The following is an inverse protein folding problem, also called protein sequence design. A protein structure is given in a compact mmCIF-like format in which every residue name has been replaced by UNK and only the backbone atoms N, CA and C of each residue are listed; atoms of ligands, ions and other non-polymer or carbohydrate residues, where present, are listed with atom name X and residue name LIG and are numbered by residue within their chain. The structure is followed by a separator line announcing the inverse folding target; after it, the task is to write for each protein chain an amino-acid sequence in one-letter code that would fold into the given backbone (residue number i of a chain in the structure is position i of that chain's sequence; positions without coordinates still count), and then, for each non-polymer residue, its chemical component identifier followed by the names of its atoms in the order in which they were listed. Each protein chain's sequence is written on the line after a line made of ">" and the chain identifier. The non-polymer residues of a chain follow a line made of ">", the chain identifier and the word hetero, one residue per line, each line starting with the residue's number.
data_IF_670573603578
#
_entry.id   IF_670573603578
#
_cell.length_a   1.000
_cell.length_b   1.000
_cell.length_c   1.000
_cell.angle_alpha   90.00
_cell.angle_beta   90.00
_cell.angle_gamma   90.00
#
_symmetry.space_group_name_H-M   'P 1'
#
loop_
_entity.id
_entity.type
_entity.pdbx_description
1 polymer ?
#
# COMPACT_ATOMS: atom_id res chain seq x y z
N UNK A 1 -17.01 1.73 9.21
CA UNK A 1 -18.78 1.64 8.72
C UNK A 1 -18.99 1.33 8.97
N UNK A 2 -19.06 0.00 9.79
CA UNK A 2 -19.71 -0.60 10.68
C UNK A 2 -20.34 -0.27 11.94
N UNK A 3 -19.47 0.74 12.23
CA UNK A 3 -19.88 1.39 13.34
C UNK A 3 -20.51 2.88 13.16
N UNK A 4 -20.43 3.38 11.85
CA UNK A 4 -21.12 4.26 11.54
C UNK A 4 -22.78 3.75 11.07
N UNK A 5 -22.54 2.92 10.65
CA UNK A 5 -24.11 2.29 10.19
C UNK A 5 -24.99 2.06 11.57
N UNK A 6 -24.60 1.79 12.15
CA UNK A 6 -25.59 0.98 13.24
C UNK A 6 -25.87 1.82 14.42
N UNK A 7 -24.94 3.26 14.29
CA UNK A 7 -24.98 4.75 15.06
C UNK A 7 -26.98 5.28 14.47
N UNK A 8 -27.10 4.89 13.19
CA UNK A 8 -28.12 5.75 12.50
C UNK A 8 -28.90 4.37 11.99
N UNK A 9 -29.07 3.60 11.37
CA UNK A 9 -30.01 2.61 10.92
C UNK A 9 -29.98 1.13 11.63
N UNK A 10 -30.78 -0.05 11.38
CA UNK A 10 -31.08 -1.13 11.89
C UNK A 10 -31.67 -2.15 10.89
N UNK A 11 -31.46 -3.30 10.53
CA UNK A 11 -32.13 -4.19 10.07
C UNK A 11 -31.04 -5.70 10.23
N UNK A 12 -32.53 -6.48 10.11
CA UNK A 12 -31.97 -8.20 10.94
C UNK A 12 -30.97 -9.04 10.21
N UNK A 13 -30.13 -8.79 8.84
CA UNK A 13 -28.90 -8.60 8.55
C UNK A 13 -27.64 -8.31 8.16
N UNK A 14 -28.17 -6.63 8.93
CA UNK A 14 -26.79 -5.16 8.76
C UNK A 14 -25.42 -5.69 8.76
N UNK A 15 -25.14 -6.87 9.83
CA UNK A 15 -23.78 -6.65 9.90
C UNK A 15 -23.00 -7.80 8.69
N UNK A 16 -24.03 -9.01 8.13
CA UNK A 16 -23.58 -9.76 6.91
C UNK A 16 -23.53 -8.76 5.76
N UNK A 17 -24.38 -8.32 5.37
CA UNK A 17 -24.59 -7.21 4.69
C UNK A 17 -23.93 -5.77 4.20
N UNK A 18 -23.51 -5.58 5.16
CA UNK A 18 -22.13 -4.31 5.26
C UNK A 18 -21.11 -5.18 4.96
N UNK A 19 -20.57 -6.11 6.07
CA UNK A 19 -19.04 -7.11 5.64
C UNK A 19 -19.19 -7.82 4.14
N UNK A 20 -20.25 -7.80 3.27
CA UNK A 20 -20.39 -7.98 1.97
C UNK A 20 -20.23 -6.83 1.30
N UNK A 21 -21.01 -5.92 1.74
CA UNK A 21 -21.01 -5.04 1.02
C UNK A 21 -19.56 -4.00 0.75
N UNK A 22 -18.41 -4.51 2.04
CA UNK A 22 -17.11 -4.10 2.18
C UNK A 22 -16.93 -4.47 1.65
N UNK A 23 -16.78 -6.30 1.22
CA UNK A 23 -16.34 -6.98 0.63
C UNK A 23 -15.74 -7.10 -0.74
N UNK A 24 -17.29 -6.21 -1.52
CA UNK A 24 -17.59 -5.83 -3.03
C UNK A 24 -16.81 -4.13 -3.39
N UNK A 25 -17.07 -3.64 -2.11
CA UNK A 25 -16.88 -2.72 -2.28
C UNK A 25 -15.18 -1.97 -2.38
N UNK A 26 -14.59 -1.76 -3.72
CA UNK A 26 -13.43 -1.96 -4.22
C UNK A 26 -12.99 -0.83 -2.97
N UNK A 27 -13.43 0.60 -3.10
CA UNK A 27 -12.74 1.33 -1.82
C UNK A 27 -12.38 0.84 -0.66
N UNK A 28 -13.07 0.20 -0.06
CA UNK A 28 -13.26 -0.80 1.02
C UNK A 28 -12.32 -1.47 1.11
N UNK A 29 -11.62 -2.01 0.27
CA UNK A 29 -11.11 -3.28 -0.14
C UNK A 29 -9.13 -2.41 -0.26
N UNK A 30 -9.65 -1.48 -0.88
CA UNK A 30 -8.15 -0.70 -1.47
C UNK A 30 -7.36 0.09 -0.03
N UNK A 31 -8.38 0.38 0.97
CA UNK A 31 -7.73 0.96 2.02
C UNK A 31 -7.04 0.08 3.34
N UNK A 32 -7.45 -1.71 2.71
CA UNK A 32 -7.00 -2.77 3.90
C UNK A 32 -5.90 -3.05 3.37
N UNK A 33 -5.10 -2.57 3.12
CA UNK A 33 -3.51 -2.47 2.67
C UNK A 33 -3.06 -4.42 2.74
N UNK A 34 -3.12 -5.04 2.01
CA UNK A 34 -2.67 -6.48 1.77
C UNK A 34 -1.57 -6.81 2.54
N UNK A 35 -0.94 -7.60 3.35
CA UNK A 35 0.03 -8.01 3.81
C UNK A 35 0.83 -8.56 3.19
N UNK A 36 2.06 -8.16 2.42
CA UNK A 36 3.01 -9.02 1.94
C UNK A 36 3.60 -10.34 2.96
N UNK A 37 3.08 -11.53 2.70
CA UNK A 37 3.42 -12.75 3.58
C UNK A 37 4.50 -12.95 3.51
N UNK A 38 5.60 -11.97 2.88
CA UNK A 38 6.91 -12.55 2.73
C UNK A 38 7.68 -12.39 3.85
N UNK A 39 8.46 -13.85 4.55
CA UNK A 39 9.08 -14.23 5.51
C UNK A 39 8.52 -14.40 6.95
N UNK A 40 9.31 -15.47 7.94
CA UNK A 40 8.37 -15.83 8.79
C UNK A 40 8.56 -14.58 9.93
N UNK A 41 7.23 -14.55 11.00
CA UNK A 41 7.42 -13.51 11.75
C UNK A 41 7.92 -13.87 13.05
N UNK A 42 8.81 -12.34 13.31
CA UNK A 42 10.10 -12.62 13.97
C UNK A 42 9.52 -11.61 14.69
N UNK A 43 9.03 -12.32 16.15
CA UNK A 43 8.65 -11.25 17.43
C UNK A 43 9.80 -10.67 17.67
N UNK A 44 9.68 -9.28 18.22
CA UNK A 44 10.39 -8.35 19.34
C UNK A 44 10.70 -9.90 20.52
N UNK A 45 12.01 -9.04 21.16
CA UNK A 45 12.30 -9.73 22.12
C UNK A 45 11.44 -9.74 23.20
N UNK A 46 11.42 -10.65 24.42
CA UNK A 46 10.61 -9.89 25.37
C UNK A 46 11.40 -9.02 26.71
N UNK A 47 10.82 -7.99 26.97
CA UNK A 47 11.61 -7.44 28.13
C UNK A 47 11.86 -7.89 29.17
N UNK A 48 12.38 -7.89 30.22
CA UNK A 48 12.24 -8.63 31.39
C UNK A 48 12.05 -8.34 32.65
N UNK A 49 11.69 -6.81 32.47
CA UNK A 49 11.01 -6.56 33.77
C UNK A 49 9.75 -5.20 33.40
N UNK A 50 8.77 -4.81 34.09
CA UNK A 50 8.29 -3.29 33.77
C UNK A 50 9.61 -2.13 33.41
N UNK A 51 8.81 -1.28 32.41
CA UNK A 51 9.50 -0.57 31.82
C UNK A 51 11.31 -0.34 31.51
N UNK A 52 11.41 -1.61 30.78
CA UNK A 52 12.30 -1.52 30.33
C UNK A 52 12.57 -1.48 28.29
N UNK A 53 11.07 -1.61 27.89
CA UNK A 53 10.63 -1.42 26.76
C UNK A 53 9.43 -0.89 26.71
N UNK A 54 8.84 0.70 26.44
CA UNK A 54 8.40 0.90 25.93
C UNK A 54 7.43 1.42 24.10
N UNK A 55 6.18 1.04 24.06
CA UNK A 55 5.77 1.37 22.76
C UNK A 55 5.52 2.73 22.81
N UNK A 56 5.58 3.91 21.43
CA UNK A 56 4.69 5.04 21.57
C UNK A 56 4.01 5.15 20.31
N UNK A 57 3.09 5.73 20.36
CA UNK A 57 2.48 6.42 18.93
C UNK A 57 1.23 6.84 19.44
N UNK A 58 0.73 8.10 18.17
CA UNK A 58 0.00 8.92 18.49
C UNK A 58 -1.47 8.23 17.74
N UNK A 59 -2.22 8.77 18.54
CA UNK A 59 -3.91 7.84 17.62
C UNK A 59 -4.25 9.24 17.44
N UNK A 60 -4.38 9.59 16.24
CA UNK A 60 -5.38 10.78 15.92
C UNK A 60 -6.85 10.52 15.07
N UNK A 61 -7.78 11.54 14.66
CA UNK A 61 -8.85 11.42 13.91
C UNK A 61 -10.21 11.63 15.31
N UNK A 62 -9.79 12.30 16.21
CA UNK A 62 -10.55 12.74 17.06
C UNK A 62 -11.08 14.11 16.97
N UNK A 63 -12.33 14.15 17.29
CA UNK A 63 -13.04 15.53 17.34
C UNK A 63 -11.93 16.42 17.98
N UNK A 64 -11.93 17.93 17.80
CA UNK A 64 -11.15 18.58 18.35
C UNK A 64 -12.18 19.11 19.64
N UNK A 65 -11.11 19.00 20.50
CA UNK A 65 -11.55 18.72 22.36
C UNK A 65 -11.45 20.94 22.69
N UNK A 66 -11.79 20.98 23.97
CA UNK A 66 -11.33 21.90 24.43
C UNK A 66 -9.46 22.39 24.18
N UNK A 67 -9.38 23.93 24.09
CA UNK A 67 -8.16 23.95 24.13
C UNK A 67 -7.21 23.97 22.81
N UNK A 68 -7.99 23.01 21.71
CA UNK A 68 -7.07 22.72 20.34
C UNK A 68 -6.59 21.38 20.36
N UNK A 69 -6.93 20.53 21.77
CA UNK A 69 -6.73 19.11 21.94
C UNK A 69 -7.45 18.51 20.49
N UNK A 70 -6.60 17.38 19.84
CA UNK A 70 -6.96 16.51 18.55
C UNK A 70 -6.59 15.33 18.39
N UNK A 71 -5.52 14.94 19.61
CA UNK A 71 -4.65 13.39 19.51
C UNK A 71 -4.43 12.69 20.54
N UNK A 72 -4.12 11.71 21.29
CA UNK A 72 -3.59 11.07 22.08
C UNK A 72 -2.35 10.25 21.93
N UNK A 73 -1.15 10.89 22.75
CA UNK A 73 -0.23 9.97 22.69
C UNK A 73 -0.13 9.13 23.26
N UNK A 74 0.29 8.21 23.15
CA UNK A 74 -0.17 6.26 23.97
C UNK A 74 1.15 5.99 24.06
N UNK A 75 1.78 6.04 25.18
CA UNK A 75 3.01 5.24 25.63
C UNK A 75 2.26 3.42 26.50
N UNK A 76 2.83 2.45 25.68
CA UNK A 76 2.64 1.36 26.53
C UNK A 76 4.05 1.19 26.93
N UNK A 77 4.23 0.12 28.13
CA UNK A 77 4.77 -0.50 28.60
C UNK A 77 4.58 -2.44 27.94
N UNK A 78 5.54 -2.74 27.37
CA UNK A 78 6.13 -4.00 26.44
C UNK A 78 5.97 -5.17 27.58
N UNK A 79 6.33 -4.97 28.67
CA UNK A 79 6.24 -6.38 29.51
C UNK A 79 5.04 -5.98 30.26
N UNK A 80 4.49 -5.17 31.10
CA UNK A 80 3.49 -5.11 32.04
C UNK A 80 1.89 -4.84 31.22
N UNK A 81 2.31 -4.41 29.91
CA UNK A 81 0.86 -3.60 29.21
C UNK A 81 0.25 -1.99 29.80
N UNK A 82 0.98 -1.58 30.97
CA UNK A 82 0.92 -0.66 31.40
C UNK A 82 0.97 0.71 30.53
N UNK A 83 -0.32 1.04 30.27
CA UNK A 83 -0.54 2.32 29.21
C UNK A 83 -1.01 3.52 29.76
N UNK A 84 -0.36 4.34 29.18
CA UNK A 84 -0.39 5.95 29.57
C UNK A 84 -0.79 6.71 28.37
N UNK A 85 -1.99 7.37 28.94
CA UNK A 85 -2.76 8.23 27.52
C UNK A 85 -2.79 9.66 27.91
N UNK A 86 -2.45 10.25 26.99
CA UNK A 86 -1.62 11.85 27.06
C UNK A 86 -2.30 12.62 25.88
N UNK A 87 -3.20 13.49 26.25
CA UNK A 87 -3.74 14.62 25.04
C UNK A 87 -2.49 15.33 24.91
N UNK A 88 -2.87 15.50 23.66
CA UNK A 88 -1.74 16.30 22.62
C UNK A 88 -2.48 16.75 21.22
N UNK A 89 -2.10 17.74 21.03
CA UNK A 89 -1.95 18.08 19.18
C UNK A 89 -1.32 17.34 18.28
N UNK A 90 -1.87 17.29 17.12
CA UNK A 90 -1.38 16.62 15.49
C UNK A 90 -0.05 17.69 15.14
N UNK A 91 0.14 18.97 16.14
CA UNK A 91 1.38 19.61 15.86
C UNK A 91 2.22 19.23 16.65
N UNK A 92 2.15 18.58 17.82
CA UNK A 92 3.35 18.02 19.13
C UNK A 92 4.28 17.67 18.27
N UNK A 93 5.32 18.20 17.79
CA UNK A 93 6.59 17.40 16.91
C UNK A 93 7.49 16.90 17.76
N UNK A 94 7.50 15.10 18.30
CA UNK A 94 8.52 14.70 18.93
C UNK A 94 9.63 14.76 18.10
N UNK A 95 10.57 15.83 17.82
CA UNK A 95 11.72 16.20 16.89
C UNK A 95 12.56 15.53 17.44
N UNK A 96 12.72 14.69 17.97
CA UNK A 96 14.09 13.29 17.69
C UNK A 96 13.57 12.09 18.17
N UNK A 97 12.20 11.37 17.98
CA UNK A 97 12.31 9.52 18.02
C UNK A 97 12.37 9.11 16.93
N UNK A 98 13.10 8.36 16.74
CA UNK A 98 13.45 7.18 15.77
C UNK A 98 11.71 6.62 15.26
N UNK A 99 10.92 7.20 13.92
CA UNK A 99 9.75 6.71 13.86
C UNK A 99 10.04 5.41 13.05
N UNK A 100 9.79 4.23 13.96
CA UNK A 100 9.60 2.74 13.02
C UNK A 100 8.28 3.18 12.14
N UNK A 101 9.27 3.00 10.77
CA UNK A 101 7.85 3.18 9.67
C UNK A 101 7.02 2.74 9.23
N UNK A 102 5.73 2.41 9.30
CA UNK A 102 4.95 1.80 9.04
C UNK A 102 4.87 0.60 8.18
N UNK A 103 5.98 0.62 7.56
CA UNK A 103 6.67 -0.20 6.58
C UNK A 103 7.99 -1.05 6.53
N UNK A 104 8.16 -1.44 8.16
CA UNK A 104 8.72 -2.16 8.91
C UNK A 104 7.56 -3.29 9.27
N UNK A 105 7.40 -4.73 9.22
CA UNK A 105 6.25 -5.85 9.83
C UNK A 105 6.96 -5.93 10.96
N UNK A 106 7.46 -5.38 11.71
CA UNK A 106 7.50 -5.26 13.26
C UNK A 106 6.79 -3.41 14.29
N UNK A 107 5.53 -3.83 13.16
CA UNK A 107 4.58 -2.84 14.38
C UNK A 107 4.44 -3.66 15.18
N UNK A 108 4.89 -3.05 16.55
CA UNK A 108 4.43 -3.61 17.63
C UNK A 108 2.69 -3.85 17.94
N UNK A 109 2.35 -5.17 17.39
CA UNK A 109 1.20 -5.22 17.00
C UNK A 109 0.00 -5.25 18.45
N UNK A 110 0.82 -4.95 19.99
CA UNK A 110 -0.21 -4.91 21.18
C UNK A 110 0.09 -3.35 21.46
N UNK A 111 0.23 -2.25 20.95
CA UNK A 111 0.40 -0.96 20.64
C UNK A 111 -0.78 -0.90 20.45
N UNK A 112 -0.96 -1.26 18.69
CA UNK A 112 -2.66 -1.71 18.30
C UNK A 112 -3.42 -2.27 18.75
N UNK A 113 -3.40 -2.96 19.41
CA UNK A 113 -4.86 -3.67 20.43
C UNK A 113 -4.57 -3.07 21.34
N UNK A 114 -3.94 -1.72 22.29
CA UNK A 114 -3.91 -0.88 23.34
C UNK A 114 -5.04 0.37 22.51
N UNK A 115 -4.69 0.41 21.51
CA UNK A 115 -5.12 1.91 20.55
C UNK A 115 -6.82 1.27 20.55
N UNK A 116 -7.30 0.35 19.89
CA UNK A 116 -8.22 -0.15 19.80
C UNK A 116 -8.97 -0.30 21.13
N UNK A 117 -8.51 -0.54 22.18
CA UNK A 117 -9.23 -0.71 23.33
C UNK A 117 -9.42 0.81 24.18
N UNK A 118 -8.77 1.79 23.43
CA UNK A 118 -8.61 3.19 23.96
C UNK A 118 -9.90 3.50 23.62
N UNK A 119 -9.60 3.57 21.87
CA UNK A 119 -11.03 4.25 21.28
C UNK A 119 -12.49 3.19 21.53
N UNK A 120 -12.57 2.13 22.13
CA UNK A 120 -13.92 1.61 22.46
C UNK A 120 -14.38 2.30 23.77
N UNK A 121 -13.31 2.29 24.69
CA UNK A 121 -13.83 3.05 26.35
C UNK A 121 -13.99 4.19 26.07
N UNK A 122 -13.02 4.90 24.83
CA UNK A 122 -13.57 6.63 24.71
C UNK A 122 -15.09 6.39 24.28
N UNK A 123 -15.84 5.97 22.98
CA UNK A 123 -16.99 5.74 22.54
C UNK A 123 -18.12 5.11 23.70
N UNK A 124 -17.39 4.42 24.75
CA UNK A 124 -18.38 4.24 25.98
C UNK A 124 -18.44 5.47 26.87
N UNK A 125 -17.43 6.05 27.12
CA UNK A 125 -17.17 7.42 28.19
C UNK A 125 -17.35 8.26 27.68
N UNK A 126 -17.14 8.77 26.35
CA UNK A 126 -17.62 10.08 25.89
C UNK A 126 -19.13 10.27 25.35
N UNK A 127 -19.58 9.32 25.72
CA UNK A 127 -21.42 9.23 25.14
C UNK A 127 -21.74 9.69 24.12
N UNK A 128 -22.76 10.74 24.21
CA UNK A 128 -23.30 11.91 23.17
C UNK A 128 -22.46 13.03 23.53
N UNK A 129 -21.53 13.47 23.85
CA UNK A 129 -20.58 14.84 23.98
C UNK A 129 -19.06 14.65 23.46
N UNK A 130 -19.26 13.87 22.25
CA UNK A 130 -17.38 13.50 21.32
C UNK A 130 -16.64 14.77 21.23
N UNK A 131 -16.82 15.54 21.60
CA UNK A 131 -15.97 17.04 22.36
C UNK A 131 -15.46 16.95 22.97
N UNK A 132 -15.46 15.92 24.35
CA UNK A 132 -14.95 16.25 25.88
C UNK A 132 -14.53 15.21 25.53
N UNK A 133 -13.89 14.27 25.11
CA UNK A 133 -13.48 13.19 25.21
C UNK A 133 -12.11 12.82 25.66
N UNK A 134 -11.35 14.28 25.75
CA UNK A 134 -10.00 14.41 26.56
C UNK A 134 -10.00 14.43 28.23
N UNK A 135 -11.77 14.48 28.85
CA UNK A 135 -11.64 14.64 29.59
C UNK A 135 -12.27 12.94 30.55
N UNK A 136 -12.63 12.41 29.53
CA UNK A 136 -12.61 10.98 29.56
C UNK A 136 -11.67 10.01 29.92
N UNK A 137 -10.14 10.73 29.45
CA UNK A 137 -9.06 9.76 29.21
C UNK A 137 -8.47 9.13 30.18
N UNK A 138 -8.01 9.82 31.80
CA UNK A 138 -7.81 9.21 32.97
C UNK A 138 -9.19 8.26 33.98
N UNK A 139 -9.82 8.32 33.34
CA UNK A 139 -11.15 7.24 33.40
C UNK A 139 -10.81 5.66 32.80
N UNK A 140 -10.65 6.34 31.01
CA UNK A 140 -10.13 5.25 30.28
C UNK A 140 -8.55 4.32 30.28
N UNK A 141 -7.63 5.06 30.90
CA UNK A 141 -6.52 4.88 31.65
C UNK A 141 -6.53 3.78 32.77
N UNK A 142 -7.72 4.58 33.50
CA UNK A 142 -7.86 3.61 34.85
C UNK A 142 -8.47 2.38 34.81
N UNK A 143 -9.51 2.61 33.65
CA UNK A 143 -9.90 1.24 33.41
C UNK A 143 -9.34 0.30 32.05
N UNK A 144 -8.42 0.55 31.26
CA UNK A 144 -7.92 -0.22 30.85
C UNK A 144 -6.93 -0.92 31.94
N UNK A 145 -5.94 0.09 33.08
CA UNK A 145 -4.96 -0.86 33.57
C UNK A 145 -5.23 -1.22 34.92
N UNK A 146 -6.92 -1.27 35.19
CA UNK A 146 -7.38 -2.09 36.38
C UNK A 146 -7.83 -3.24 35.34
N UNK A 147 -8.13 -3.62 34.00
CA UNK A 147 -8.53 -4.76 33.41
C UNK A 147 -7.68 -5.76 33.26
N UNK A 148 -8.08 -7.17 33.59
CA UNK A 148 -7.58 -8.52 33.59
C UNK A 148 -6.96 -8.82 32.09
N UNK A 149 -5.78 -8.45 31.60
CA UNK A 149 -5.49 -8.59 29.97
C UNK A 149 -5.54 -10.36 30.04
N UNK A 150 -5.95 -10.90 28.85
CA UNK A 150 -5.71 -12.17 28.36
C UNK A 150 -4.68 -13.15 28.37
N UNK A 151 -3.48 -12.22 27.94
CA UNK A 151 -1.75 -12.81 27.55
C UNK A 151 -1.30 -12.94 29.02
N UNK A 152 -2.19 -11.82 30.30
CA UNK A 152 -0.46 -12.37 31.07
C UNK A 152 -1.67 -12.83 32.45
N UNK A 153 -2.90 -13.13 32.15
CA UNK A 153 -4.01 -13.10 33.01
C UNK A 153 -3.91 -12.39 34.46
N UNK A 154 -3.34 -11.07 34.28
CA UNK A 154 -3.37 -9.69 35.23
C UNK A 154 -3.50 -8.88 34.94
N UNK A 155 -4.04 -7.78 35.32
CA UNK A 155 -3.93 -6.12 35.08
C UNK A 155 -2.70 -5.94 35.11
N UNK A 156 -2.53 -4.81 34.08
CA UNK A 156 -1.66 -4.03 34.19
C UNK A 156 -0.61 -3.49 35.16
N UNK A 157 -1.87 -2.76 36.19
CA UNK A 157 -1.32 -2.54 37.45
C UNK A 157 -0.90 -3.29 38.40
N UNK A 158 -1.35 -4.47 38.59
CA UNK A 158 -0.99 -5.78 39.38
C UNK A 158 0.46 -6.14 38.59
N UNK A 159 1.06 -5.90 37.63
CA UNK A 159 1.87 -6.47 37.51
C UNK A 159 3.25 -5.46 37.68
N UNK A 160 2.72 -3.78 37.55
CA UNK A 160 3.64 -2.73 37.86
C UNK A 160 4.18 -2.98 39.60
N UNK A 161 3.10 -2.90 40.10
CA UNK A 161 2.71 -2.46 41.56
C UNK A 161 3.14 -4.07 42.72
N UNK A 162 2.49 -4.98 42.08
CA UNK A 162 2.31 -6.20 42.85
C UNK A 162 1.36 -6.71 43.03
N UNK A 163 0.17 -5.39 43.31
CA UNK A 163 -0.90 -5.65 43.89
C UNK A 163 -2.24 -5.28 43.33
N UNK A 164 -3.28 -5.63 43.28
CA UNK A 164 -4.78 -5.28 42.34
C UNK A 164 -5.00 -3.95 42.56
N UNK A 165 -5.55 -3.06 41.43
CA UNK A 165 -5.50 -1.60 41.66
C UNK A 165 -7.06 -1.77 43.55
N UNK A 166 -6.56 -1.21 44.18
CA UNK A 166 -8.06 -0.67 44.94
C UNK A 166 -9.18 0.14 44.68
N UNK A 167 -10.47 -0.53 44.99
CA UNK A 167 -11.50 -0.51 44.15
C UNK A 167 -11.70 1.30 45.11
N UNK A 168 -12.88 1.89 44.30
CA UNK A 168 -13.32 3.07 44.60
C UNK A 168 -13.92 3.14 46.27
N UNK A 169 -14.32 2.09 46.10
CA UNK A 169 -15.08 1.51 48.14
C UNK A 169 -13.97 1.08 49.12
N UNK A 170 -12.79 0.71 48.81
CA UNK A 170 -11.64 0.37 48.94
C UNK A 170 -11.27 1.64 49.78
N UNK A 171 -11.55 3.04 49.13
CA UNK A 171 -10.93 4.02 49.67
C UNK A 171 -11.90 5.00 51.03
N UNK A 172 -13.07 3.84 50.84
CA UNK A 172 -13.70 4.01 52.58
C UNK A 172 -12.29 4.14 53.82
N UNK A 173 -12.55 4.96 54.43
CA UNK A 173 -11.85 4.65 56.03
C UNK A 173 -12.41 3.69 56.98
N UNK A 174 -12.10 2.44 56.82
CA UNK A 174 -12.16 0.97 57.25
C UNK A 174 -11.56 1.60 58.17
N UNK A 175 -12.00 1.36 59.95
CA UNK A 175 -11.64 1.33 60.90
C UNK A 175 -10.09 0.35 60.95
N UNK A 176 -8.94 1.87 61.50
CA UNK A 176 -7.90 1.47 61.70
C UNK A 176 -7.19 0.19 62.21
N UNK A 177 -7.33 -0.87 61.70
CA UNK A 177 -6.61 -2.08 62.22
C UNK A 177 -4.58 -2.29 61.68
N UNK A 178 -4.25 -2.25 62.44
CA UNK A 178 -2.59 -2.20 61.91
C UNK A 178 -2.40 -2.93 60.86
N UNK A 179 -1.91 -1.76 59.71
CA UNK A 179 -1.50 -3.18 58.91
C UNK A 179 -0.19 -3.29 58.73
N UNK A 180 0.17 -4.76 59.26
CA UNK A 180 1.41 -5.09 59.54
C UNK A 180 2.55 -5.01 58.27
N UNK A 181 3.21 -4.61 58.70
CA UNK A 181 4.37 -4.10 57.49
C UNK A 181 4.64 -5.46 57.48
N UNK A 182 4.15 -5.71 55.87
CA UNK A 182 4.23 -6.96 54.98
C UNK A 182 6.38 -6.66 54.94
N UNK A 183 7.10 -7.82 55.00
CA UNK A 183 8.39 -7.49 55.07
C UNK A 183 8.89 -7.36 53.91
N UNK A 184 9.52 -6.14 53.13
CA UNK A 184 9.75 -6.04 52.07
C UNK A 184 10.68 -6.87 51.57
N UNK A 185 11.05 -7.93 51.48
CA UNK A 185 12.04 -9.13 51.63
C UNK A 185 11.29 -9.56 50.65
N UNK A 186 9.94 -9.96 51.69
CA UNK A 186 8.69 -11.38 51.29
C UNK A 186 8.10 -10.51 49.99
N UNK A 187 8.11 -9.29 49.63
CA UNK A 187 7.09 -8.42 48.92
C UNK A 187 8.09 -8.55 47.16
N UNK A 188 9.54 -8.10 47.54
CA UNK A 188 10.19 -8.93 46.64
C UNK A 188 10.33 -9.37 45.73
N UNK A 189 10.37 -10.86 46.88
CA UNK A 189 10.72 -12.12 46.66
C UNK A 189 9.53 -12.60 45.26
N UNK A 190 8.31 -11.95 45.86
CA UNK A 190 6.71 -12.52 45.47
C UNK A 190 6.66 -11.32 44.18
N UNK A 191 7.09 -10.20 44.19
CA UNK A 191 7.37 -9.62 42.70
C UNK A 191 7.99 -10.29 41.75
N UNK A 192 9.14 -10.80 42.34
CA UNK A 192 9.98 -11.50 41.24
C UNK A 192 9.25 -12.49 40.69
N UNK A 193 9.01 -13.26 41.81
CA UNK A 193 8.02 -14.77 41.12
C UNK A 193 7.29 -14.62 40.04
N UNK A 194 6.35 -13.33 40.89
CA UNK A 194 5.30 -12.66 39.54
C UNK A 194 6.02 -12.31 38.40
N UNK A 195 6.61 -11.37 38.37
CA UNK A 195 7.94 -11.03 36.94
C UNK A 195 8.34 -12.32 36.35
N UNK A 196 8.37 -13.24 36.85
CA UNK A 196 8.94 -14.53 36.20
C UNK A 196 8.17 -15.33 35.78
N UNK A 197 6.79 -15.78 36.30
CA UNK A 197 5.45 -16.34 35.55
C UNK A 197 5.21 -15.52 34.63
N UNK A 198 4.97 -13.63 34.29
CA UNK A 198 4.66 -13.24 33.46
C UNK A 198 5.62 -13.10 32.00
N UNK A 199 7.02 -13.09 32.15
CA UNK A 199 7.85 -13.66 31.23
C UNK A 199 7.90 -14.78 30.72
N UNK A 200 7.52 -15.88 31.59
CA UNK A 200 7.33 -17.16 30.85
C UNK A 200 5.82 -16.95 30.07
N UNK A 201 4.75 -16.50 30.49
CA UNK A 201 3.37 -16.70 29.79
C UNK A 201 3.44 -15.60 28.56
N UNK A 202 4.19 -14.60 28.68
CA UNK A 202 4.91 -13.82 27.44
C UNK A 202 5.34 -14.51 26.58
N UNK A 203 6.26 -15.50 26.82
CA UNK A 203 7.20 -15.97 25.86
C UNK A 203 6.56 -17.45 25.43
N UNK A 204 5.98 -18.13 25.98
CA UNK A 204 4.89 -19.24 25.20
C UNK A 204 3.42 -18.53 24.51
N UNK A 205 3.11 -17.49 24.70
CA UNK A 205 2.18 -16.58 23.93
C UNK A 205 2.91 -16.65 22.79
N UNK A 206 3.92 -15.93 22.67
CA UNK A 206 4.71 -14.90 21.30
C UNK A 206 5.06 -16.04 20.62
N UNK A 207 5.31 -17.14 21.35
CA UNK A 207 5.63 -19.00 20.31
C UNK A 207 4.69 -19.25 19.92
N UNK A 208 3.08 -19.08 20.50
CA UNK A 208 1.73 -19.58 19.98
C UNK A 208 1.39 -18.63 18.66
N UNK A 209 1.15 -17.28 19.14
CA UNK A 209 1.48 -15.88 17.96
C UNK A 209 2.28 -16.76 16.42
N UNK A 210 3.99 -16.29 16.60
CA UNK A 210 4.58 -17.19 15.77
C UNK A 210 3.71 -18.31 14.49
N UNK A 211 3.64 -19.37 15.46
CA UNK A 211 3.30 -20.68 14.91
C UNK A 211 1.97 -20.50 13.79
N UNK A 212 1.06 -19.31 14.52
CA UNK A 212 -0.25 -19.41 13.75
C UNK A 212 0.07 -18.53 12.61
N UNK A 213 1.18 -17.08 12.80
CA UNK A 213 1.44 -16.43 11.64
C UNK A 213 2.21 -16.82 10.84
N UNK A 214 2.89 -18.13 11.05
CA UNK A 214 3.87 -18.62 10.31
C UNK A 214 3.25 -19.84 9.33
N UNK A 215 1.75 -20.13 10.01
CA UNK A 215 1.12 -21.24 9.04
C UNK A 215 0.62 -20.38 7.36
N UNK A 216 0.84 -18.89 7.03
CA UNK A 216 0.25 -18.54 6.22
C UNK A 216 1.26 -17.61 5.39
N UNK A 217 2.92 -17.89 5.94
CA UNK A 217 3.54 -17.08 5.53
C UNK A 217 4.95 -18.44 4.78
N UNK A 218 5.49 -17.79 3.79
CA UNK A 218 6.49 -18.45 3.12
C UNK A 218 7.92 -18.33 4.15
N UNK A 219 8.97 -19.41 4.24
CA UNK A 219 10.33 -18.62 4.25
C UNK A 219 10.93 -19.16 2.97
N UNK A 220 12.09 -17.84 2.86
CA UNK A 220 12.28 -17.96 1.86
C UNK A 220 14.23 -17.53 1.94
N UNK A 221 14.46 -18.53 1.79
CA UNK A 221 16.60 -17.99 2.52
C UNK A 221 16.73 -17.85 0.84
N UNK A 222 18.01 -17.17 0.67
CA UNK A 222 18.85 -16.80 -0.82
C UNK A 222 19.82 -17.05 0.28
N UNK A 223 20.84 -17.27 -1.20
CA UNK A 223 22.72 -17.31 -1.13
C UNK A 223 22.98 -16.48 -1.62
N UNK A 224 24.30 -15.96 -1.70
CA UNK A 224 25.55 -14.85 -2.39
C UNK A 224 25.21 -15.89 -3.60
N UNK A 225 24.97 -15.04 -4.54
CA UNK A 225 24.61 -15.09 -6.07
C UNK A 225 23.12 -15.51 -6.57
N UNK A 226 22.80 -15.96 -5.23
CA UNK A 226 20.75 -15.50 -6.12
C UNK A 226 20.45 -14.11 -6.57
N UNK A 227 19.71 -14.33 -7.39
CA UNK A 227 18.96 -12.75 -8.25
C UNK A 227 17.80 -12.79 -7.54
N UNK A 228 18.04 -11.61 -6.25
CA UNK A 228 16.89 -11.34 -5.73
C UNK A 228 16.77 -9.66 -6.62
N UNK A 229 15.50 -9.43 -6.60
CA UNK A 229 14.79 -8.59 -6.73
C UNK A 229 15.04 -7.56 -5.65
N UNK A 230 16.05 -6.82 -6.44
CA UNK A 230 16.54 -5.54 -5.69
C UNK A 230 14.86 -4.08 -6.42
N UNK A 231 14.67 -3.64 -5.52
CA UNK A 231 13.63 -2.50 -5.68
C UNK A 231 14.33 -1.32 -6.78
N UNK A 232 14.17 -1.86 -8.63
CA UNK A 232 14.05 -1.21 -9.50
C UNK A 232 13.53 0.31 -9.46
N UNK A 233 13.87 1.33 -9.59
CA UNK A 233 13.40 2.49 -9.91
C UNK A 233 12.60 2.18 -11.37
N UNK A 234 11.25 2.51 -11.20
CA UNK A 234 10.38 1.79 -12.85
C UNK A 234 9.62 2.86 -12.73
N UNK A 235 10.32 3.77 -13.71
CA UNK A 235 9.62 5.15 -14.57
C UNK A 235 7.90 4.44 -15.52
N UNK A 236 6.95 4.73 -15.13
CA UNK A 236 5.94 4.47 -16.48
C UNK A 236 5.49 5.97 -17.03
N UNK A 237 5.75 5.80 -18.16
CA UNK A 237 5.45 6.88 -19.05
C UNK A 237 4.38 7.09 -19.44
N UNK A 238 3.31 7.50 -19.62
CA UNK A 238 1.39 7.20 -19.72
C UNK A 238 1.53 8.31 -20.68
N UNK A 239 1.31 8.25 -21.95
CA UNK A 239 1.08 9.03 -23.18
C UNK A 239 -0.04 9.57 -22.97
N UNK A 240 -0.28 11.21 -23.66
CA UNK A 240 -1.80 11.86 -23.39
C UNK A 240 -1.86 12.22 -25.12
N UNK A 241 -1.84 11.01 -26.33
CA UNK A 241 -2.47 11.99 -27.52
C UNK A 241 -4.16 12.52 -27.16
N UNK A 242 -4.05 13.59 -27.95
CA UNK A 242 -5.19 14.01 -28.62
C UNK A 242 -5.63 13.14 -29.71
N UNK A 243 -6.61 12.05 -29.45
CA UNK A 243 -6.93 11.12 -30.14
C UNK A 243 -7.77 11.75 -31.35
N UNK A 244 -7.76 12.01 -32.81
CA UNK A 244 -8.44 12.64 -33.40
C UNK A 244 -9.74 11.65 -34.03
N UNK A 245 -9.96 10.96 -32.99
CA UNK A 245 -11.19 9.65 -33.38
C UNK A 245 -12.18 9.42 -32.44
N UNK A 246 -13.49 10.14 -32.32
CA UNK A 246 -14.70 10.17 -31.25
C UNK A 246 -14.96 11.55 -31.39
N UNK A 247 -16.49 12.53 -31.76
CA UNK A 247 -16.89 13.20 -31.53
C UNK A 247 -17.17 13.34 -29.83
N UNK A 248 -16.03 13.20 -28.88
CA UNK A 248 -15.98 13.87 -27.63
C UNK A 248 -14.88 15.18 -27.26
N UNK A 249 -15.02 16.23 -26.79
CA UNK A 249 -14.46 17.04 -26.49
C UNK A 249 -13.34 16.52 -25.67
N UNK A 250 -13.21 15.40 -25.26
CA UNK A 250 -12.43 14.75 -23.70
C UNK A 250 -11.42 13.89 -24.28
N UNK A 251 -10.18 13.47 -24.01
CA UNK A 251 -9.04 12.47 -25.02
C UNK A 251 -9.80 11.41 -24.23
N UNK A 252 -9.80 10.38 -25.46
CA UNK A 252 -9.96 9.04 -24.97
C UNK A 252 -9.20 8.49 -23.66
N UNK A 253 -8.64 8.76 -23.08
CA UNK A 253 -7.49 8.02 -21.87
C UNK A 253 -8.59 8.52 -20.60
N UNK A 254 -9.70 9.67 -20.93
CA UNK A 254 -9.82 10.17 -19.68
C UNK A 254 -11.90 9.60 -19.72
N UNK A 255 -12.09 8.92 -20.50
CA UNK A 255 -13.09 8.56 -20.95
C UNK A 255 -13.51 7.43 -19.58
N UNK A 256 -15.24 7.66 -19.24
CA UNK A 256 -15.06 6.60 -18.04
C UNK A 256 -15.40 5.69 -18.53
N UNK A 257 -14.90 4.35 -18.11
CA UNK A 257 -15.10 2.49 -18.24
C UNK A 257 -15.58 2.46 -16.56
N UNK A 258 -16.97 2.02 -16.37
CA UNK A 258 -17.52 1.49 -15.71
C UNK A 258 -17.50 2.69 -14.25
N UNK A 259 -17.65 3.90 -15.17
CA UNK A 259 -17.54 4.62 -13.78
C UNK A 259 -16.47 5.80 -13.61
N UNK A 260 -15.08 4.85 -14.06
CA UNK A 260 -13.58 5.31 -13.70
C UNK A 260 -12.95 5.78 -15.43
N UNK A 261 -12.16 6.89 -14.79
CA UNK A 261 -11.15 6.95 -16.50
C UNK A 261 -10.30 5.74 -16.62
N UNK A 262 -9.82 5.85 -18.11
CA UNK A 262 -9.54 4.54 -18.18
C UNK A 262 -7.97 4.99 -17.94
N UNK A 263 -7.20 5.71 -17.75
CA UNK A 263 -5.77 6.10 -17.74
C UNK A 263 -6.01 5.18 -16.07
N UNK A 264 -6.57 5.62 -14.87
CA UNK A 264 -6.48 4.74 -13.96
C UNK A 264 -6.37 3.53 -13.65
N UNK A 265 -7.58 2.92 -14.92
CA UNK A 265 -6.53 1.78 -14.11
C UNK A 265 -5.63 1.02 -14.54
N UNK A 266 -5.13 1.42 -15.73
CA UNK A 266 -3.25 1.14 -15.47
C UNK A 266 -2.32 1.99 -14.44
N UNK A 267 -3.28 3.07 -13.98
CA UNK A 267 -1.85 3.59 -12.82
C UNK A 267 -1.92 3.06 -11.46
N UNK A 268 -3.58 2.55 -11.39
CA UNK A 268 -3.74 1.33 -10.36
C UNK A 268 -2.89 0.22 -10.44
N UNK A 269 -3.09 -0.26 -11.12
CA UNK A 269 -2.07 -1.91 -11.46
C UNK A 269 -0.66 -1.28 -11.19
N UNK A 270 -0.05 -0.59 -11.73
CA UNK A 270 1.57 0.15 -11.51
C UNK A 270 1.98 0.87 -10.31
N UNK A 271 0.60 1.30 -9.53
CA UNK A 271 0.94 2.00 -8.29
C UNK A 271 0.65 0.90 -6.90
N UNK A 272 0.32 -0.43 -7.18
CA UNK A 272 0.65 -1.35 -6.72
C UNK A 272 1.58 -2.01 -6.85
N UNK A 273 2.35 -2.03 -7.72
CA UNK A 273 3.51 -3.38 -8.29
C UNK A 273 4.79 -3.21 -7.24
N UNK A 274 5.05 -3.04 -6.55
CA UNK A 274 6.40 -3.06 -5.40
C UNK A 274 7.47 -3.03 -6.22
N UNK A 275 7.74 -3.12 -7.27
CA UNK A 275 8.46 -3.08 -8.12
C UNK A 275 8.62 -1.58 -8.93
N UNK A 276 7.58 -1.18 -8.87
CA UNK A 276 7.13 0.39 -9.37
C UNK A 276 7.98 1.79 -8.27
N UNK A 277 8.67 2.19 -8.32
CA UNK A 277 8.74 3.28 -7.43
C UNK A 277 8.54 4.79 -7.77
N UNK A 278 8.74 5.26 -9.15
CA UNK A 278 7.96 6.37 -9.62
C UNK A 278 7.06 6.32 -11.29
N UNK A 279 5.91 7.36 -10.67
CA UNK A 279 5.27 7.38 -12.06
C UNK A 279 5.35 8.54 -12.72
N UNK A 280 5.20 8.65 -13.68
CA UNK A 280 5.70 9.92 -14.67
C UNK A 280 4.84 10.40 -15.25
N UNK A 281 3.67 11.03 -14.66
CA UNK A 281 2.25 10.74 -16.06
C UNK A 281 2.69 12.35 -16.92
N UNK A 282 2.61 12.20 -17.89
CA UNK A 282 3.07 13.22 -19.03
C UNK A 282 1.46 13.48 -19.52
N UNK A 283 0.88 14.04 -18.59
CA UNK A 283 -0.52 15.07 -19.10
C UNK A 283 -0.46 16.37 -19.29
N UNK A 284 -1.47 16.48 -19.61
CA UNK A 284 -1.82 18.42 -19.59
C UNK A 284 -2.57 18.96 -18.62
N UNK A 285 -1.48 19.83 -17.66
CA UNK A 285 -2.08 20.70 -16.29
C UNK A 285 -3.52 20.38 -16.19
N UNK A 286 -4.46 20.75 -17.12
CA UNK A 286 -5.49 20.27 -16.87
C UNK A 286 -6.38 19.19 -16.37
N UNK A 287 -5.38 18.06 -16.30
CA UNK A 287 -5.60 16.49 -16.25
C UNK A 287 -5.34 16.35 -14.74
N UNK A 288 -4.67 17.07 -14.56
CA UNK A 288 -3.70 16.34 -13.17
C UNK A 288 -3.68 16.21 -12.03
N UNK A 289 -5.52 16.64 -11.91
CA UNK A 289 -6.46 16.09 -10.82
C UNK A 289 -6.69 15.17 -10.79
N UNK A 290 -6.99 14.83 -12.20
CA UNK A 290 -7.45 13.17 -11.97
C UNK A 290 -6.68 11.97 -11.51
N UNK A 291 -5.51 12.31 -11.06
CA UNK A 291 -3.97 11.46 -10.53
C UNK A 291 -3.65 11.70 -9.41
N UNK A 292 -3.81 13.22 -9.01
CA UNK A 292 -3.40 13.85 -7.79
C UNK A 292 -4.20 13.23 -6.39
N UNK A 293 -5.61 13.28 -6.27
CA UNK A 293 -6.45 12.64 -5.41
C UNK A 293 -5.95 11.25 -5.15
N UNK A 294 -5.12 10.59 -5.85
CA UNK A 294 -4.98 8.92 -6.12
C UNK A 294 -3.66 9.17 -5.59
N UNK A 295 -2.53 9.73 -6.05
CA UNK A 295 -1.18 9.96 -5.22
C UNK A 295 -1.16 10.29 -4.36
N UNK A 296 -1.99 10.29 -2.99
CA UNK A 296 -1.77 10.39 -1.48
C UNK A 296 -2.11 8.87 -1.34
N UNK A 297 -2.43 8.17 -2.20
CA UNK A 297 -2.86 7.03 -1.53
C UNK A 297 -1.88 5.50 -1.71
N UNK A 298 -0.84 5.65 -2.30
CA UNK A 298 0.32 5.06 -2.72
C UNK A 298 1.76 5.12 -2.10
N UNK A 299 2.56 4.15 -1.98
CA UNK A 299 4.06 4.38 -1.84
C UNK A 299 4.99 4.98 -3.01
N UNK A 300 4.53 5.00 -4.33
CA UNK A 300 4.80 5.07 -5.42
C UNK A 300 5.26 6.66 -5.46
N UNK A 301 6.39 7.13 -5.80
CA UNK A 301 6.36 9.09 -6.41
C UNK A 301 5.83 9.08 -7.40
N UNK A 302 4.76 10.16 -7.47
CA UNK A 302 4.37 10.58 -8.62
C UNK A 302 4.58 11.99 -9.21
N UNK A 303 5.78 12.03 -10.33
CA UNK A 303 5.60 12.79 -10.63
C UNK A 303 5.25 13.28 -12.05
N UNK A 304 5.23 14.68 -12.58
CA UNK A 304 4.38 14.68 -13.69
C UNK A 304 5.27 15.80 -14.92
N UNK A 305 5.24 15.47 -16.76
CA UNK A 305 5.76 16.51 -16.99
C UNK A 305 4.45 16.53 -17.94
N UNK A 306 4.98 17.89 -19.25
CA UNK A 306 4.42 17.99 -20.05
C UNK A 306 4.34 17.03 -21.08
N UNK A 307 3.03 17.19 -22.04
CA UNK A 307 2.94 16.30 -23.51
C UNK A 307 3.77 17.11 -24.11
N UNK A 308 4.06 16.41 -25.35
CA UNK A 308 5.03 16.94 -26.13
C UNK A 308 3.81 16.89 -27.72
N UNK A 309 4.18 17.64 -28.76
CA UNK A 309 3.47 17.76 -29.84
C UNK A 309 3.38 16.31 -30.53
N UNK A 310 4.09 15.17 -30.29
CA UNK A 310 4.38 13.71 -30.82
C UNK A 310 4.07 12.95 -29.51
N UNK A 311 3.91 11.55 -29.68
CA UNK A 311 4.27 10.30 -29.27
C UNK A 311 5.38 10.57 -28.19
N UNK A 312 6.53 10.67 -29.17
CA UNK A 312 8.03 10.42 -29.09
C UNK A 312 8.72 11.81 -28.31
N UNK A 313 8.56 12.76 -28.49
CA UNK A 313 8.06 13.88 -27.27
C UNK A 313 7.75 13.95 -26.08
N UNK A 314 6.98 13.48 -25.70
CA UNK A 314 6.24 13.32 -24.38
C UNK A 314 6.39 11.98 -24.07
N UNK A 315 7.22 10.96 -24.71
CA UNK A 315 8.22 9.93 -24.54
C UNK A 315 9.03 10.50 -23.37
N UNK A 316 9.78 11.94 -24.30
CA UNK A 316 10.88 12.44 -24.41
C UNK A 316 10.80 13.16 -22.77
N UNK A 317 9.99 14.03 -22.68
CA UNK A 317 9.79 15.18 -21.67
C UNK A 317 9.66 13.94 -20.49
N UNK A 318 8.81 12.87 -20.43
CA UNK A 318 8.97 12.71 -18.99
C UNK A 318 10.09 11.50 -18.78
N UNK A 319 11.29 11.09 -19.69
CA UNK A 319 11.91 10.66 -19.84
C UNK A 319 13.43 11.68 -18.58
N UNK A 320 13.00 13.16 -18.54
CA UNK A 320 13.91 13.71 -18.66
C UNK A 320 13.62 14.07 -16.81
N UNK A 321 12.29 13.61 -16.40
CA UNK A 321 12.00 13.74 -15.02
C UNK A 321 12.68 12.78 -13.74
N UNK A 322 13.26 11.32 -14.72
CA UNK A 322 13.92 10.32 -14.98
C UNK A 322 14.51 10.60 -13.83
N UNK A 323 14.57 9.69 -12.43
CA UNK A 323 15.77 10.02 -11.20
C UNK A 323 16.85 9.44 -12.20
N UNK A 324 18.21 9.60 -11.94
CA UNK A 324 19.26 8.93 -12.43
C UNK A 324 19.60 7.62 -11.92
N UNK A 325 19.27 7.50 -10.95
CA UNK A 325 19.79 5.96 -9.97
C UNK A 325 18.54 4.89 -10.60
N UNK A 326 17.58 5.71 -11.55
CA UNK A 326 16.46 4.44 -12.15
C UNK A 326 17.51 3.41 -12.83
N UNK A 327 16.91 2.21 -13.00
CA UNK A 327 17.81 1.25 -13.89
C UNK A 327 17.29 0.75 -15.05
N UNK A 328 15.73 0.77 -15.14
CA UNK A 328 14.86 0.36 -15.89
C UNK A 328 13.73 1.35 -16.15
N UNK A 329 13.47 1.73 -17.58
CA UNK A 329 11.93 2.93 -17.69
C UNK A 329 11.28 1.73 -18.84
N UNK A 330 9.67 1.99 -18.11
CA UNK A 330 8.78 1.47 -18.53
C UNK A 330 7.56 2.36 -19.41
N UNK A 331 7.25 2.18 -20.40
CA UNK A 331 6.62 3.42 -21.36
C UNK A 331 5.45 1.78 -21.42
N UNK A 332 4.10 3.02 -21.15
CA UNK A 332 2.95 2.30 -21.06
C UNK A 332 1.60 3.20 -21.53
N UNK A 333 0.75 2.77 -22.54
CA UNK A 333 -0.29 3.83 -23.00
C UNK A 333 -1.43 3.34 -22.10
N UNK A 334 -1.57 4.85 -21.45
CA UNK A 334 -2.88 4.78 -20.50
C UNK A 334 -4.24 4.31 -21.06
N UNK A 335 -4.53 4.07 -22.88
CA UNK A 335 -5.46 3.45 -23.49
C UNK A 335 -5.26 1.82 -23.05
N UNK A 336 -4.61 1.51 -22.42
CA UNK A 336 -4.56 0.23 -22.10
C UNK A 336 -4.64 -0.51 -20.92
N UNK A 337 -5.95 -0.34 -20.30
CA UNK A 337 -6.67 -0.47 -18.57
C UNK A 337 -6.68 -1.75 -18.38
N UNK A 338 -6.22 -2.98 -19.34
CA UNK A 338 -6.20 -4.21 -18.82
C UNK A 338 -4.68 -5.03 -19.21
N UNK A 339 -4.16 -4.37 -18.87
CA UNK A 339 -2.82 -5.22 -18.46
C UNK A 339 -2.57 -5.75 -17.33
N UNK A 340 -2.29 -6.81 -17.41
CA UNK A 340 -1.99 -7.96 -16.16
C UNK A 340 -0.10 -7.58 -15.59
N UNK A 341 -0.46 -7.31 -14.11
CA UNK A 341 0.28 -7.14 -12.70
C UNK A 341 1.52 -7.97 -13.36
N UNK A 342 1.39 -9.49 -13.47
CA UNK A 342 2.17 -10.51 -13.87
C UNK A 342 2.71 -10.55 -15.44
N UNK A 343 1.96 -9.73 -16.37
CA UNK A 343 2.53 -9.92 -17.85
C UNK A 343 3.60 -8.27 -17.26
N UNK A 344 3.48 -7.51 -16.61
CA UNK A 344 4.27 -6.26 -16.03
C UNK A 344 5.52 -6.58 -15.71
N UNK A 345 5.43 -7.54 -14.70
CA UNK A 345 6.38 -8.60 -14.43
C UNK A 345 7.42 -9.24 -15.16
N UNK A 346 6.90 -10.03 -16.12
CA UNK A 346 7.55 -10.53 -16.94
C UNK A 346 8.48 -9.53 -17.59
N UNK A 347 7.73 -8.73 -18.32
CA UNK A 347 8.49 -7.42 -19.18
C UNK A 347 9.66 -7.08 -18.26
N UNK A 348 9.33 -6.49 -17.68
CA UNK A 348 10.41 -5.76 -16.75
C UNK A 348 11.55 -6.38 -16.28
N UNK A 349 11.42 -8.29 -16.13
CA UNK A 349 12.25 -9.20 -15.83
C UNK A 349 13.26 -9.28 -17.25
N UNK A 350 12.35 -9.26 -18.23
CA UNK A 350 12.92 -9.45 -19.72
C UNK A 350 13.79 -8.13 -20.12
N UNK A 351 13.33 -7.06 -19.78
CA UNK A 351 13.91 -5.82 -19.85
C UNK A 351 15.20 -6.04 -19.54
N UNK A 352 15.32 -6.06 -17.90
CA UNK A 352 16.88 -6.61 -17.02
C UNK A 352 17.74 -7.63 -17.94
N UNK A 353 16.96 -8.55 -18.03
CA UNK A 353 18.38 -9.50 -18.64
C UNK A 353 18.94 -9.10 -20.03
N UNK A 354 17.89 -8.50 -20.93
CA UNK A 354 18.42 -8.06 -22.81
C UNK A 354 18.36 -6.51 -22.68
N UNK A 355 18.13 -5.67 -22.09
CA UNK A 355 18.13 -4.57 -21.59
C UNK A 355 17.22 -3.41 -22.56
N UNK A 356 16.42 -3.85 -23.64
CA UNK A 356 15.28 -3.73 -23.74
C UNK A 356 14.32 -5.02 -24.11
N UNK A 357 13.14 -4.87 -24.03
CA UNK A 357 12.06 -5.58 -23.91
C UNK A 357 10.67 -4.75 -23.90
N UNK A 358 9.77 -5.98 -24.88
CA UNK A 358 8.64 -5.16 -25.27
C UNK A 358 7.21 -6.42 -25.31
N UNK A 359 6.43 -6.16 -24.64
CA UNK A 359 5.25 -6.92 -24.56
C UNK A 359 4.29 -6.98 -25.76
N UNK A 360 4.39 -8.24 -26.47
CA UNK A 360 3.60 -8.51 -27.63
C UNK A 360 2.74 -10.12 -27.75
N UNK A 361 1.90 -10.00 -28.79
CA UNK A 361 1.07 -11.59 -29.02
C UNK A 361 0.87 -11.79 -30.22
N UNK A 362 1.51 -13.31 -30.32
CA UNK A 362 1.39 -13.31 -31.86
C UNK A 362 0.40 -12.97 -32.84
N UNK A 363 0.22 -12.94 -33.91
CA UNK A 363 -0.68 -12.41 -34.68
C UNK A 363 -1.59 -13.40 -35.34
N UNK A 364 -3.30 -13.58 -34.91
CA UNK A 364 -3.79 -14.27 -35.66
C UNK A 364 -4.45 -14.00 -36.73
N UNK A 365 -4.08 -12.79 -37.43
CA UNK A 365 -4.94 -12.59 -38.41
C UNK A 365 -4.14 -13.00 -40.01
N UNK A 366 -4.49 -13.24 -41.19
CA UNK A 366 -3.53 -13.54 -41.94
C UNK A 366 -2.94 -12.00 -42.81
N UNK A 367 -1.81 -11.61 -42.57
CA UNK A 367 -1.37 -9.79 -43.27
C UNK A 367 -0.80 -10.22 -44.42
N UNK A 368 -1.67 -9.30 -45.33
CA UNK A 368 -0.86 -8.96 -46.68
C UNK A 368 -0.64 -7.67 -46.75
N UNK A 369 0.85 -7.82 -47.50
CA UNK A 369 1.66 -6.41 -47.91
C UNK A 369 0.52 -6.15 -49.05
N UNK A 370 0.47 -4.74 -49.21
CA UNK A 370 -0.07 -4.03 -50.17
C UNK A 370 0.51 -3.00 -50.70
N UNK A 371 1.08 -2.74 -52.15
CA UNK A 371 1.34 -1.78 -52.83
C UNK A 371 0.35 -0.65 -52.77
N UNK A 372 0.82 0.81 -53.39
CA UNK A 372 0.19 2.15 -53.24
C UNK A 372 -0.89 2.01 -53.90
N UNK A 373 -1.35 0.76 -54.59
CA UNK A 373 -3.14 1.30 -55.57
C UNK A 373 -3.64 0.10 -54.67
N UNK A 374 -2.94 -0.39 -53.50
CA UNK A 374 -4.06 -1.33 -52.82
C UNK A 374 -3.93 -2.88 -53.36
N UNK A 375 -3.17 -3.21 -54.39
CA UNK A 375 -2.90 -4.62 -55.03
C UNK A 375 -2.43 -5.29 -53.88
N UNK A 376 -2.91 -6.80 -53.59
CA UNK A 376 -1.90 -7.74 -52.86
C UNK A 376 -0.65 -8.11 -53.33
N UNK A 377 0.54 -7.44 -52.23
CA UNK A 377 2.33 -8.28 -53.08
C UNK A 377 2.53 -8.95 -52.53
N UNK A 378 2.51 -9.94 -51.20
CA UNK A 378 2.59 -10.74 -50.98
C UNK A 378 1.84 -11.14 -49.77
N UNK A 379 1.56 -12.16 -49.30
CA UNK A 379 1.13 -12.75 -47.60
C UNK A 379 2.44 -12.85 -47.06
N UNK A 380 2.49 -12.32 -45.68
CA UNK A 380 2.97 -12.17 -44.50
C UNK A 380 3.19 -13.69 -44.14
N UNK A 381 4.42 -14.13 -43.92
CA UNK A 381 3.88 -15.21 -42.58
C UNK A 381 4.17 -15.48 -41.26
N UNK A 382 2.37 -15.36 -40.90
CA UNK A 382 2.42 -15.50 -39.67
C UNK A 382 3.11 -15.82 -38.17
N UNK A 383 3.64 -16.65 -38.98
CA UNK A 383 4.51 -17.86 -37.54
C UNK A 383 5.43 -16.79 -37.09
N UNK A 384 6.06 -15.48 -37.80
CA UNK A 384 7.40 -14.45 -37.71
C UNK A 384 6.39 -13.07 -37.07
N UNK A 385 5.72 -13.03 -37.46
CA UNK A 385 4.59 -11.85 -37.04
C UNK A 385 4.10 -11.89 -35.35
N UNK A 386 4.44 -10.40 -34.61
CA UNK A 386 3.81 -10.05 -33.65
C UNK A 386 3.44 -9.12 -33.39
N UNK A 387 1.83 -8.83 -32.80
CA UNK A 387 1.74 -7.18 -32.28
C UNK A 387 2.14 -7.04 -31.08
N UNK A 388 2.75 -6.15 -31.64
CA UNK A 388 3.35 -5.07 -30.43
C UNK A 388 2.04 -4.72 -29.51
N UNK A 389 2.62 -4.70 -27.92
CA UNK A 389 1.84 -3.95 -26.97
C UNK A 389 2.89 -2.86 -26.27
N UNK A 390 1.88 -2.63 -25.19
CA UNK A 390 2.60 -2.07 -24.20
C UNK A 390 2.11 -2.50 -22.88
N UNK A 391 3.64 -3.00 -22.10
CA UNK A 391 4.04 -1.88 -21.71
C UNK A 391 5.88 -2.45 -22.50
N UNK A 392 6.35 -1.32 -22.84
CA UNK A 392 7.98 -1.55 -23.70
C UNK A 392 8.86 -0.93 -22.35
N UNK A 393 10.06 -1.73 -22.09
CA UNK A 393 11.15 -1.89 -21.00
C UNK A 393 12.30 -1.76 -21.53
N UNK A 394 12.72 -0.71 -21.43
CA UNK A 394 14.40 -0.02 -21.43
C UNK A 394 15.53 -0.05 -20.25
N UNK A 395 16.50 0.05 -20.60
CA UNK A 395 17.59 0.91 -20.19
C UNK A 395 17.40 2.25 -20.05
N UNK A 396 16.90 3.36 -19.26
CA UNK A 396 17.16 4.49 -19.33
C UNK A 396 18.41 5.28 -20.37
N UNK A 397 19.68 4.80 -20.63
CA UNK A 397 21.06 5.30 -20.72
C UNK A 397 20.84 5.00 -22.43
N UNK A 398 20.05 3.62 -22.52
CA UNK A 398 19.60 3.17 -23.57
C UNK A 398 19.06 3.89 -24.66
N UNK A 399 17.65 4.16 -23.98
CA UNK A 399 16.90 5.17 -24.27
C UNK A 399 17.31 6.96 -25.06
N UNK A 400 17.72 7.22 -23.65
CA UNK A 400 18.48 8.55 -23.99
C UNK A 400 19.16 8.61 -25.32
N UNK A 401 20.58 7.65 -25.58
CA UNK A 401 21.18 7.10 -26.47
C UNK A 401 20.26 7.04 -27.90
N UNK A 402 19.16 6.31 -27.99
CA UNK A 402 18.56 6.38 -28.94
C UNK A 402 17.56 7.57 -29.14
N UNK A 403 17.44 8.34 -28.58
CA UNK A 403 16.86 9.77 -28.55
C UNK A 403 18.01 10.64 -28.93
N UNK A 404 19.08 10.67 -28.62
CA UNK A 404 20.06 11.51 -29.20
C UNK A 404 20.03 11.04 -30.84
N UNK A 405 20.11 10.09 -30.96
CA UNK A 405 20.23 9.91 -32.53
C UNK A 405 19.45 9.94 -33.29
N UNK A 406 18.10 9.63 -32.86
CA UNK A 406 17.29 9.83 -33.82
C UNK A 406 17.10 11.32 -33.78
N UNK A 407 17.30 12.35 -32.83
CA UNK A 407 17.65 13.71 -33.02
C UNK A 407 18.52 14.07 -33.89
N UNK A 408 19.46 13.12 -33.92
CA UNK A 408 20.84 13.50 -34.90
C UNK A 408 20.19 13.79 -36.30
N UNK A 409 19.87 12.19 -36.21
CA UNK A 409 19.90 11.97 -37.70
C UNK A 409 18.31 12.59 -38.48
N UNK A 410 17.59 13.24 -37.75
CA UNK A 410 16.32 13.62 -38.19
C UNK A 410 15.47 11.96 -38.61
N UNK A 411 15.54 10.97 -38.25
CA UNK A 411 14.66 9.52 -38.60
C UNK A 411 13.35 10.05 -38.18
N UNK A 412 12.29 9.35 -38.92
CA UNK A 412 11.14 9.44 -38.08
C UNK A 412 10.59 7.52 -37.09
N UNK A 413 9.95 7.89 -36.34
CA UNK A 413 9.91 6.79 -34.85
C UNK A 413 8.52 6.30 -35.21
N UNK A 414 8.60 4.91 -35.61
CA UNK A 414 7.21 4.52 -35.31
C UNK A 414 6.80 4.23 -34.32
N UNK A 415 7.42 3.58 -33.32
CA UNK A 415 7.12 3.34 -31.73
C UNK A 415 8.22 3.47 -30.63
N UNK A 416 8.01 3.41 -29.67
CA UNK A 416 9.12 4.08 -29.00
C UNK A 416 10.11 2.70 -28.63
N UNK A 417 10.19 1.54 -29.33
CA UNK A 417 10.91 0.24 -29.57
C UNK A 417 11.93 0.40 -30.36
N UNK A 418 11.37 1.37 -31.44
CA UNK A 418 11.76 1.72 -32.91
C UNK A 418 13.11 2.38 -32.43
N UNK A 419 12.84 3.45 -31.58
CA UNK A 419 13.96 4.43 -31.35
C UNK A 419 15.32 3.59 -30.73
N UNK A 420 15.13 2.38 -29.97
CA UNK A 420 16.01 1.46 -29.70
C UNK A 420 16.50 0.50 -30.79
N UNK A 421 15.93 0.24 -31.60
CA UNK A 421 16.29 -0.48 -32.78
C UNK A 421 17.15 -0.05 -33.68
N UNK A 422 17.09 1.45 -33.84
CA UNK A 422 17.54 2.35 -34.69
C UNK A 422 19.43 2.05 -33.95
N UNK A 423 19.44 2.09 -32.94
CA UNK A 423 21.00 1.93 -32.63
C UNK A 423 21.29 0.38 -32.57
N UNK A 424 20.72 -0.27 -33.39
CA UNK A 424 21.06 -1.64 -33.74
C UNK A 424 21.04 -2.62 -32.48
N UNK A 425 20.59 -2.28 -31.02
CA UNK A 425 20.59 -2.58 -30.00
C UNK A 425 18.87 -4.03 -29.82
N UNK A 426 19.09 -5.34 -29.76
CA UNK A 426 18.09 -6.27 -29.50
C UNK A 426 17.27 -6.25 -28.74
N UNK A 427 15.74 -6.19 -29.07
CA UNK A 427 14.90 -5.91 -28.40
C UNK A 427 13.98 -7.67 -28.21
N UNK A 428 13.77 -7.42 -26.65
CA UNK A 428 13.14 -8.81 -26.53
C UNK A 428 11.51 -8.90 -26.64
N UNK A 429 11.21 -9.81 -27.29
CA UNK A 429 9.85 -9.82 -27.07
C UNK A 429 9.12 -11.03 -25.92
N UNK A 430 8.41 -10.11 -25.37
CA UNK A 430 8.07 -11.04 -23.79
C UNK A 430 6.67 -11.00 -24.33
N UNK A 431 6.26 -12.75 -24.37
CA UNK A 431 4.63 -12.72 -24.69
C UNK A 431 3.34 -12.79 -24.03
N UNK A 432 2.57 -11.30 -24.17
CA UNK A 432 1.50 -10.81 -23.14
C UNK A 432 0.37 -11.70 -23.27
N UNK A 433 -0.59 -11.17 -23.17
CA UNK A 433 -2.22 -11.72 -23.35
C UNK A 433 -2.98 -10.61 -24.41
N UNK A 434 -3.27 -11.35 -24.67
CA UNK A 434 -4.97 -11.00 -26.23
C UNK A 434 -5.73 -10.10 -25.43
N UNK A 435 -5.58 -10.24 -24.41
CA UNK A 435 -7.01 -9.23 -23.17
C UNK A 435 -6.39 -7.58 -23.17
N UNK A 436 -4.92 -7.64 -23.31
CA UNK A 436 -4.32 -6.43 -23.00
C UNK A 436 -4.85 -5.07 -24.08
N UNK A 437 -5.57 -5.26 -24.47
CA UNK A 437 -6.44 -5.18 -25.68
C UNK A 437 -5.74 -2.99 -25.55
N UNK A 438 -5.70 -2.09 -26.65
CA UNK A 438 -5.69 -0.38 -26.66
C UNK A 438 -6.99 -0.11 -27.19
N UNK A 439 -7.82 0.75 -26.02
CA UNK A 439 -8.98 1.09 -25.91
C UNK A 439 -9.16 2.16 -27.23
N UNK A 440 -9.15 2.03 -28.48
CA UNK A 440 -9.86 3.50 -29.40
C UNK A 440 -10.96 3.75 -29.84
N UNK A 441 -11.75 2.70 -30.12
CA UNK A 441 -12.98 2.90 -30.34
C UNK A 441 -14.54 2.80 -29.70
N UNK A 442 -15.31 3.14 -29.39
CA UNK A 442 -16.74 2.54 -28.68
C UNK A 442 -16.87 1.41 -28.47
N UNK A 443 -16.79 0.29 -29.52
CA UNK A 443 -16.61 -1.12 -29.44
C UNK A 443 -15.52 -1.75 -28.67
N UNK A 444 -14.27 -1.23 -28.50
CA UNK A 444 -13.52 -1.42 -27.68
C UNK A 444 -13.72 -1.30 -26.07
N UNK A 445 -14.46 0.05 -25.90
CA UNK A 445 -14.99 -0.05 -24.53
C UNK A 445 -15.72 -1.14 -24.33
N UNK A 446 -16.99 -1.14 -24.58
CA UNK A 446 -18.17 -2.68 -24.25
C UNK A 446 -17.10 -3.97 -24.10
N UNK A 447 -15.84 -4.28 -25.21
CA UNK A 447 -15.09 -5.19 -25.30
C UNK A 447 -14.52 -4.85 -23.51
N UNK A 448 -13.63 -4.22 -23.43
CA UNK A 448 -13.15 -4.26 -22.09
C UNK A 448 -13.86 -4.13 -20.70
N UNK A 449 -15.00 -3.81 -21.01
CA UNK A 449 -15.98 -3.53 -19.71
C UNK A 449 -16.34 -5.04 -19.76
N UNK A 450 -16.50 -5.81 -21.04
CA UNK A 450 -16.85 -7.43 -20.59
C UNK A 450 -15.60 -7.70 -20.05
N UNK A 451 -14.34 -7.85 -20.66
CA UNK A 451 -13.14 -8.40 -20.26
C UNK A 451 -13.22 -8.38 -18.56
N UNK A 452 -13.49 -6.94 -18.20
CA UNK A 452 -13.93 -6.47 -16.35
C UNK A 452 -14.31 -7.13 -15.71
N UNK A 453 -15.51 -7.19 -16.42
CA UNK A 453 -16.82 -8.36 -15.19
C UNK A 453 -16.39 -9.88 -15.47
N UNK A 454 -15.75 -10.46 -16.05
CA UNK A 454 -15.18 -11.33 -16.50
C UNK A 454 -14.51 -11.98 -15.86
N UNK A 455 -13.30 -11.23 -15.16
CA UNK A 455 -12.28 -11.35 -13.67
C UNK A 455 -13.11 -11.09 -12.78
N UNK A 456 -14.39 -10.48 -12.49
CA UNK A 456 -14.57 -9.99 -11.28
C UNK A 456 -15.74 -11.65 -10.51
N UNK A 457 -16.28 -12.87 -11.89
CA UNK A 457 -17.24 -13.95 -11.36
C UNK A 457 -15.87 -14.53 -11.16
#
# INVERSE_FOLDING_TARGET
>A
MLDLATSRYYWPRMRQDIVSHVRICQTCQLYKGQSQNTRLYTPLPIPERPWDEVSMDFVSGFPTAARGIDSVFVVVDRFSKMAHFIPCRKTSDAAHLNFSSAYHPQSDGQTEVVNRSLGNLLRCLAGEQPKQWDLALAQAEFAYNSTVNRSTNKSPFEIVYGFPIPHYLDRHSLPSFERTSFDATTWIENLKNLHEIIHNKLQVTSEKYKASADDHRRDLSFSEGDLVLEAVGKVILTHFLKGAGMHVDMPKQYLPLLGQPIALYSFYIFSELCEVKEIIVVCDPFYKDVFQDTCEKFLVDVKFALPGKERQDSVFSGLQEVDESSQLVCIHDSARPLVSPEDVKKVLKDGWLNGAAVLGVPVKATIKEANDNLFVVKTLDRKTLWEIQTPQVMKPDLLRAGFEFVNREDVEVTDDVSIVEHLKHPVYITEGSYTNIKVTTPDDLLLAERIINMKET
#
